data_IF_041743082881
#
_entry.id   IF_041743082881
#
_cell.length_a   1.000
_cell.length_b   1.000
_cell.length_c   1.000
_cell.angle_alpha   90.00
_cell.angle_beta   90.00
_cell.angle_gamma   90.00
#
_symmetry.space_group_name_H-M   'P 1'
#
loop_
_entity.id
_entity.type
_entity.pdbx_description
1 polymer ?
#
# COMPACT_ATOMS: atom_id res chain seq x y z
N UNK A 1 11.47 44.63 3.88
CA UNK A 1 10.41 43.28 3.10
C UNK A 1 10.67 41.63 3.74
N UNK A 2 10.23 41.57 5.23
CA UNK A 2 10.92 40.35 6.05
C UNK A 2 10.24 39.26 5.10
N UNK A 3 11.64 38.34 4.71
CA UNK A 3 10.72 37.10 4.54
C UNK A 3 10.64 36.37 5.25
N UNK A 4 9.08 35.38 5.29
CA UNK A 4 8.47 34.95 6.46
C UNK A 4 9.37 33.47 5.93
N UNK A 5 9.96 32.86 7.35
CA UNK A 5 10.79 31.55 7.11
C UNK A 5 9.92 30.86 7.19
N UNK A 6 9.09 29.92 6.42
CA UNK A 6 8.18 28.77 6.81
C UNK A 6 9.25 27.52 7.32
N UNK A 7 8.61 27.77 8.71
CA UNK A 7 8.57 26.82 9.90
C UNK A 7 8.43 25.48 9.42
N UNK A 8 8.84 24.80 8.61
CA UNK A 8 8.65 23.15 8.45
C UNK A 8 8.81 22.44 9.15
N UNK A 9 8.23 22.58 10.27
CA UNK A 9 7.37 21.87 11.55
C UNK A 9 6.98 20.35 10.94
N UNK A 10 7.37 19.62 10.41
CA UNK A 10 7.08 18.00 9.99
C UNK A 10 8.03 16.99 9.64
N UNK A 11 9.16 16.98 11.02
CA UNK A 11 10.57 16.49 10.85
C UNK A 11 9.71 14.59 11.66
N UNK A 12 8.43 14.22 11.27
CA UNK A 12 8.02 12.91 11.69
C UNK A 12 7.88 12.18 10.26
N UNK A 13 7.26 12.72 9.37
CA UNK A 13 7.40 11.51 7.94
C UNK A 13 8.50 11.69 6.95
N UNK A 14 8.95 10.51 6.80
CA UNK A 14 10.03 10.10 5.96
C UNK A 14 9.53 10.45 4.46
N UNK A 15 8.10 9.80 4.30
CA UNK A 15 7.34 9.78 3.19
C UNK A 15 6.10 10.34 3.19
N UNK A 16 6.04 10.99 1.65
CA UNK A 16 4.85 11.20 1.80
C UNK A 16 3.68 10.18 1.24
N UNK A 17 4.27 9.20 0.71
CA UNK A 17 3.25 8.39 0.25
C UNK A 17 3.90 6.89 0.37
N UNK A 18 2.87 5.84 0.72
CA UNK A 18 3.08 4.51 1.08
C UNK A 18 2.64 3.81 -0.72
N UNK A 19 3.14 3.34 -1.74
CA UNK A 19 2.60 2.34 -2.16
C UNK A 19 2.33 1.28 -2.15
N UNK A 20 1.08 0.03 -2.00
CA UNK A 20 0.90 -0.64 -1.86
C UNK A 20 0.07 -1.43 -2.99
N UNK A 21 0.77 -2.25 -3.68
CA UNK A 21 0.10 -2.93 -4.90
C UNK A 21 0.55 -4.26 -4.86
N UNK A 22 -0.09 -5.44 -5.67
CA UNK A 22 0.50 -6.82 -6.12
C UNK A 22 1.22 -5.98 -7.06
N UNK A 23 2.61 -6.82 -7.58
CA UNK A 23 3.41 -6.60 -7.99
C UNK A 23 3.36 -7.76 -9.86
N UNK A 24 3.14 -8.90 -9.30
CA UNK A 24 2.65 -9.61 -10.34
C UNK A 24 2.09 -9.11 -10.98
N UNK A 25 0.57 -8.23 -10.77
CA UNK A 25 -0.59 -8.02 -11.68
C UNK A 25 0.34 -6.72 -12.12
N UNK A 26 0.93 -5.26 -11.42
CA UNK A 26 0.60 -3.74 -11.63
C UNK A 26 2.36 -3.24 -11.53
N UNK A 27 3.48 -4.08 -11.15
CA UNK A 27 4.59 -3.84 -11.34
C UNK A 27 5.08 -2.90 -12.45
N UNK A 28 5.06 -3.44 -13.51
CA UNK A 28 5.89 -3.12 -14.64
C UNK A 28 4.90 -2.31 -15.57
N UNK A 29 3.75 -2.07 -15.01
CA UNK A 29 3.04 -1.36 -15.66
C UNK A 29 2.05 0.23 -15.21
N UNK A 30 0.79 -0.16 -14.60
CA UNK A 30 0.10 1.04 -14.35
C UNK A 30 0.71 1.74 -12.56
N UNK A 31 1.64 0.29 -11.68
CA UNK A 31 2.39 1.25 -10.81
C UNK A 31 3.76 1.49 -10.61
N UNK A 32 4.34 1.39 -11.86
CA UNK A 32 5.58 1.97 -11.69
C UNK A 32 5.31 3.55 -12.47
N UNK A 33 4.37 3.78 -13.57
CA UNK A 33 4.07 5.22 -14.19
C UNK A 33 3.66 5.52 -12.73
N UNK A 34 2.67 5.33 -12.09
CA UNK A 34 1.89 5.75 -11.15
C UNK A 34 3.28 6.37 -9.95
N UNK A 35 4.11 5.48 -9.46
CA UNK A 35 5.46 5.63 -8.83
C UNK A 35 6.14 6.55 -9.41
N UNK A 36 6.10 6.75 -10.75
CA UNK A 36 7.48 7.75 -11.33
C UNK A 36 6.66 8.63 -11.40
N UNK A 37 5.13 9.42 -11.45
CA UNK A 37 4.27 10.50 -11.84
C UNK A 37 4.37 11.04 -10.80
N UNK A 38 4.06 10.09 -9.15
CA UNK A 38 4.05 10.47 -7.85
C UNK A 38 5.97 11.32 -7.57
N UNK A 39 6.45 10.53 -8.04
CA UNK A 39 8.16 11.05 -8.15
C UNK A 39 8.38 12.31 -8.39
N UNK A 40 7.70 12.73 -9.79
CA UNK A 40 8.01 13.67 -10.68
C UNK A 40 7.30 15.16 -10.26
N UNK A 41 6.00 14.52 -9.74
CA UNK A 41 5.53 15.46 -8.45
C UNK A 41 5.49 15.98 -7.59
N UNK A 42 7.41 16.01 -7.03
CA UNK A 42 8.08 16.25 -5.87
C UNK A 42 7.11 14.88 -4.17
N UNK A 43 6.67 14.00 -4.71
CA UNK A 43 6.05 13.22 -3.70
C UNK A 43 7.58 12.27 -3.48
N UNK A 44 8.40 12.28 -2.36
CA UNK A 44 8.22 11.27 -1.83
C UNK A 44 7.71 10.01 -1.99
N UNK A 45 7.90 9.07 -2.38
CA UNK A 45 6.87 7.40 -2.06
C UNK A 45 7.93 6.18 -1.57
N UNK A 46 7.20 5.65 -0.69
CA UNK A 46 7.78 4.29 -0.65
C UNK A 46 6.99 3.51 -1.53
N UNK A 47 7.72 2.22 -2.30
CA UNK A 47 6.92 1.44 -3.59
C UNK A 47 7.22 0.41 -2.86
N UNK A 48 6.38 -0.58 -2.41
CA UNK A 48 6.07 -1.69 -1.79
C UNK A 48 5.80 -2.76 -2.77
N UNK A 49 6.88 -3.57 -2.90
CA UNK A 49 7.13 -4.75 -4.07
C UNK A 49 7.09 -5.78 -3.63
N UNK A 50 5.50 -6.68 -3.65
CA UNK A 50 5.51 -7.75 -2.97
C UNK A 50 6.19 -9.01 -3.71
N UNK A 51 6.26 -9.44 -4.74
CA UNK A 51 7.41 -10.44 -5.40
C UNK A 51 8.55 -10.95 -4.85
N UNK A 52 8.94 -9.69 -3.54
CA UNK A 52 10.77 -10.33 -3.16
C UNK A 52 10.11 -11.30 -1.93
N UNK A 53 10.21 -12.56 -1.80
CA UNK A 53 10.04 -13.26 -0.65
C UNK A 53 10.98 -12.78 0.55
N UNK A 54 10.16 -12.12 1.34
CA UNK A 54 10.22 -11.76 2.50
C UNK A 54 10.33 -12.10 4.13
N UNK A 55 11.26 -12.13 4.67
CA UNK A 55 11.91 -12.11 5.97
C UNK A 55 11.79 -11.53 7.19
N UNK A 56 11.34 -11.40 8.29
CA UNK A 56 10.57 -11.19 9.21
C UNK A 56 11.68 -9.33 9.59
N UNK A 57 12.52 -9.32 9.25
CA UNK A 57 13.13 -7.81 8.90
C UNK A 57 12.72 -6.80 8.20
N UNK A 58 12.48 -7.46 6.56
CA UNK A 58 11.38 -6.83 5.67
C UNK A 58 9.84 -6.57 6.12
N UNK A 59 9.60 -7.09 6.94
CA UNK A 59 8.02 -6.44 7.72
C UNK A 59 8.08 -5.62 8.49
N UNK A 60 9.28 -5.74 9.46
CA UNK A 60 9.83 -4.70 10.26
C UNK A 60 9.89 -3.38 9.48
N UNK A 61 10.58 -2.89 8.64
CA UNK A 61 10.74 -1.86 7.56
C UNK A 61 9.46 -1.57 6.82
N UNK A 62 9.03 -2.74 6.42
CA UNK A 62 7.37 -2.29 6.18
C UNK A 62 6.52 -1.25 6.89
N UNK A 63 6.52 -1.97 7.97
CA UNK A 63 5.54 -1.42 9.21
C UNK A 63 6.40 0.21 9.32
N UNK A 64 7.51 -0.12 9.50
CA UNK A 64 8.24 1.57 9.83
C UNK A 64 7.60 2.57 8.34
N UNK A 65 8.11 1.83 7.65
CA UNK A 65 7.61 2.67 5.87
C UNK A 65 5.95 2.94 6.28
N UNK A 66 5.62 2.28 6.63
CA UNK A 66 3.92 2.74 6.50
C UNK A 66 3.58 4.08 8.18
N UNK A 67 4.02 3.67 9.16
CA UNK A 67 4.56 4.33 10.06
C UNK A 67 5.01 5.82 9.51
N UNK A 68 5.89 5.88 8.60
CA UNK A 68 7.19 7.46 8.53
C UNK A 68 6.06 7.91 7.12
N UNK A 69 5.03 7.29 6.49
CA UNK A 69 4.28 7.97 5.75
C UNK A 69 2.71 8.31 6.06
N UNK A 70 3.10 9.78 5.30
CA UNK A 70 1.87 10.52 5.60
C UNK A 70 0.16 10.06 4.87
N UNK A 71 0.35 9.39 3.82
CA UNK A 71 -0.73 8.33 3.32
C UNK A 71 -0.50 7.42 2.36
N UNK A 72 -1.54 6.65 2.22
CA UNK A 72 -1.06 5.12 1.82
C UNK A 72 -2.13 5.26 0.26
N UNK A 73 -1.40 5.10 -0.74
CA UNK A 73 -2.30 4.50 -2.21
C UNK A 73 -2.01 2.96 -2.39
N UNK A 74 -3.38 2.55 -2.39
CA UNK A 74 -3.54 1.46 -2.21
C UNK A 74 -4.28 0.58 -3.98
N UNK A 75 -3.63 0.17 -4.95
CA UNK A 75 -3.13 -0.47 -6.03
C UNK A 75 -4.46 -1.87 -5.53
N UNK A 76 -5.67 -2.03 -5.52
CA UNK A 76 -5.94 -2.93 -5.73
C UNK A 76 -6.07 -3.56 -7.65
N UNK A 77 -6.00 -4.97 -7.95
CA UNK A 77 -5.70 -5.80 -8.76
C UNK A 77 -6.50 -7.14 -8.47
N UNK A 78 -6.84 -7.58 -9.69
CA UNK A 78 -7.31 -9.20 -10.00
C UNK A 78 -6.85 -9.95 -8.64
N UNK A 79 -5.69 -10.17 -8.53
CA UNK A 79 -5.00 -11.23 -7.39
C UNK A 79 -4.40 -10.60 -6.68
N UNK A 80 -4.72 -9.19 -5.84
CA UNK A 80 -4.21 -8.43 -4.56
C UNK A 80 -4.14 -9.55 -3.38
N UNK A 81 -5.81 -10.23 -3.79
CA UNK A 81 -6.53 -11.32 -2.26
C UNK A 81 -5.42 -12.04 -2.44
N UNK A 82 -4.95 -12.18 -3.88
CA UNK A 82 -4.22 -14.06 -3.34
C UNK A 82 -2.53 -14.20 -2.46
N UNK A 83 -2.53 -13.05 -2.33
CA UNK A 83 -1.17 -12.29 -1.83
C UNK A 83 -1.11 -12.06 -0.42
N UNK A 84 -1.39 -13.21 0.83
CA UNK A 84 -0.86 -12.92 2.03
C UNK A 84 -0.55 -11.24 2.54
N UNK A 85 0.78 -11.17 2.09
CA UNK A 85 1.32 -10.34 2.46
C UNK A 85 0.46 -9.13 1.52
N UNK A 86 0.39 -8.89 0.90
CA UNK A 86 -0.71 -7.52 0.46
C UNK A 86 -1.66 -7.56 1.38
N UNK A 87 -2.69 -8.53 1.91
CA UNK A 87 -3.56 -8.73 2.79
C UNK A 87 -2.62 -8.14 4.19
N UNK A 88 -2.01 -8.65 4.66
CA UNK A 88 -0.88 -8.39 5.98
C UNK A 88 -0.90 -6.68 5.74
N UNK A 89 -0.39 -6.41 4.83
CA UNK A 89 -0.15 -4.73 4.20
C UNK A 89 -1.64 -4.09 4.38
N UNK A 90 -2.46 -3.99 4.12
CA UNK A 90 -3.88 -3.40 4.15
C UNK A 90 -4.60 -4.06 5.70
N UNK A 91 -3.86 -4.81 6.21
CA UNK A 91 -4.46 -4.72 7.71
C UNK A 91 -3.53 -3.78 8.68
N UNK A 92 -2.33 -3.70 8.44
CA UNK A 92 -1.49 -2.99 8.86
C UNK A 92 -1.60 -0.91 8.54
N UNK A 93 -2.08 -0.65 7.19
CA UNK A 93 -2.36 0.62 6.60
C UNK A 93 -3.60 0.55 7.13
N UNK A 94 -4.99 -0.27 7.18
CA UNK A 94 -6.29 0.62 7.93
C UNK A 94 -6.19 0.65 9.29
N UNK A 95 -5.35 -0.11 10.05
CA UNK A 95 -4.53 0.27 11.28
C UNK A 95 -4.58 1.41 11.91
N UNK A 96 -3.17 2.04 11.23
CA UNK A 96 -2.99 3.51 10.99
C UNK A 96 -4.16 4.51 10.57
N UNK A 97 -5.60 3.86 9.89
CA UNK A 97 -6.49 4.87 9.36
C UNK A 97 -7.03 5.37 10.93
N UNK A 98 -7.10 4.52 11.72
CA UNK A 98 -7.83 4.95 12.64
C UNK A 98 -7.06 6.38 13.66
N UNK A 99 -5.83 6.54 13.18
CA UNK A 99 -5.04 7.43 14.34
C UNK A 99 -4.94 8.80 12.82
N UNK A 100 -5.78 8.97 12.26
CA UNK A 100 -5.86 9.97 10.73
C UNK A 100 -4.39 9.80 9.93
N UNK A 101 -4.09 8.68 9.87
CA UNK A 101 -3.47 8.48 8.07
C UNK A 101 -4.66 8.21 7.23
N UNK A 102 -3.98 9.14 6.21
CA UNK A 102 -5.28 9.42 4.74
C UNK A 102 -4.97 8.13 4.10
N UNK A 103 -6.16 7.11 3.34
CA UNK A 103 -5.99 6.02 2.75
C UNK A 103 -7.03 6.60 1.25
N UNK A 104 -6.04 6.27 0.37
CA UNK A 104 -6.78 6.26 -1.49
C UNK A 104 -6.51 4.63 -1.81
N UNK A 105 -8.00 4.40 -1.91
CA UNK A 105 -7.75 2.86 -2.80
C UNK A 105 -8.02 3.20 -4.46
N UNK A 106 -7.19 2.98 -5.64
CA UNK A 106 -7.58 2.58 -6.59
C UNK A 106 -7.69 1.40 -6.96
N UNK A 107 -8.65 1.36 -8.04
CA UNK A 107 -9.42 -0.01 -8.20
C UNK A 107 -8.77 -0.27 -9.97
N UNK A 108 -7.60 -0.79 -10.32
CA UNK A 108 -7.44 -1.29 -11.19
C UNK A 108 -7.63 -2.69 -12.37
N UNK A 109 -8.62 -2.63 -13.39
CA UNK A 109 -9.34 -3.12 -13.85
C UNK A 109 -10.31 -4.39 -13.18
N UNK A 110 -10.51 -4.32 -11.90
CA UNK A 110 -11.91 -4.66 -10.58
C UNK A 110 -12.82 -3.95 -10.62
N UNK A 111 -13.60 -4.42 -10.34
CA UNK A 111 -15.51 -3.35 -9.62
C UNK A 111 -15.38 -3.80 -8.34
N UNK A 112 -14.71 -2.36 -7.80
CA UNK A 112 -14.71 -2.11 -6.14
C UNK A 112 -16.03 -2.84 -5.48
N UNK A 113 -17.13 -3.67 -5.92
CA UNK A 113 -18.08 -4.06 -5.36
C UNK A 113 -18.10 -5.53 -5.17
N UNK A 114 -16.73 -6.07 -5.94
CA UNK A 114 -16.27 -7.56 -6.14
C UNK A 114 -15.43 -7.45 -4.73
N UNK A 115 -14.68 -6.42 -4.51
CA UNK A 115 -13.68 -6.87 -3.11
C UNK A 115 -14.65 -6.48 -2.32
N UNK A 116 -15.90 -5.35 -2.08
CA UNK A 116 -16.88 -5.71 -0.66
C UNK A 116 -16.96 -6.44 -0.88
N UNK A 117 -17.73 -7.40 -1.52
CA UNK A 117 -19.03 -8.48 -1.22
C UNK A 117 -18.11 -9.77 -1.44
N UNK A 118 -16.27 -9.51 -1.60
CA UNK A 118 -15.34 -10.45 -1.72
C UNK A 118 -15.72 -11.32 -3.08
N UNK A 119 -16.70 -11.28 -3.47
CA UNK A 119 -17.23 -12.10 -4.91
C UNK A 119 -16.36 -13.07 -5.62
N UNK A 120 -15.54 -12.01 -5.94
CA UNK A 120 -14.12 -12.61 -6.97
C UNK A 120 -13.07 -13.02 -5.91
N UNK A 121 -13.05 -12.61 -5.03
CA UNK A 121 -11.70 -13.44 -3.76
C UNK A 121 -12.26 -14.22 -3.07
N UNK A 122 -13.52 -14.91 -3.31
CA UNK A 122 -13.52 -16.02 -2.37
C UNK A 122 -12.79 -17.53 -2.48
N UNK A 123 -12.17 -17.28 -3.67
CA UNK A 123 -11.36 -18.96 -3.94
C UNK A 123 -9.68 -18.44 -2.93
N UNK A 124 -9.41 -16.79 -3.26
CA UNK A 124 -8.14 -16.72 -2.51
C UNK A 124 -8.51 -16.55 -1.19
N UNK A 125 -9.49 -16.18 -0.04
CA UNK A 125 -9.65 -16.22 1.07
C UNK A 125 -10.10 -17.59 1.35
N UNK A 126 -10.82 -18.55 0.49
CA UNK A 126 -10.75 -19.67 0.94
C UNK A 126 -9.40 -20.47 1.19
N UNK A 127 -8.40 -20.17 0.08
CA UNK A 127 -7.41 -20.39 0.21
C UNK A 127 -6.57 -20.18 1.25
N UNK A 128 -6.67 -19.36 1.76
CA UNK A 128 -5.86 -18.41 2.98
C UNK A 128 -5.97 -19.11 4.44
N UNK A 129 -7.84 -19.31 4.48
CA UNK A 129 -8.51 -20.29 5.48
C UNK A 129 -7.37 -21.79 5.88
N UNK A 130 -7.63 -21.75 4.44
CA UNK A 130 -7.01 -23.36 3.96
C UNK A 130 -5.62 -23.80 4.72
N UNK A 131 -5.19 -22.23 4.66
CA UNK A 131 -3.24 -22.54 5.00
C UNK A 131 -3.14 -22.02 6.67
N UNK A 132 -4.23 -21.10 6.98
CA UNK A 132 -3.98 -21.32 8.62
C UNK A 132 -4.55 -22.13 9.20
N UNK A 133 -5.46 -23.29 8.55
CA UNK A 133 -5.95 -24.62 9.32
C UNK A 133 -5.10 -25.83 9.17
N UNK A 134 -4.04 -25.84 8.56
CA UNK A 134 -2.88 -26.41 8.56
C UNK A 134 -1.84 -26.23 9.57
#
# INVERSE_FOLDING_TARGET
>A
MKSQEDSSSNSRFTYHVFLSFRGEDTRKAFSDHLYTALVHAGFRTFRDDDKLERGEDIKFELEKAIRESRMSIIVFSKSYATSTWCLEELVMILKRRTSGHAVLPVFYDVDPSDLRKQSSSKEAFARHEEILKS
#
